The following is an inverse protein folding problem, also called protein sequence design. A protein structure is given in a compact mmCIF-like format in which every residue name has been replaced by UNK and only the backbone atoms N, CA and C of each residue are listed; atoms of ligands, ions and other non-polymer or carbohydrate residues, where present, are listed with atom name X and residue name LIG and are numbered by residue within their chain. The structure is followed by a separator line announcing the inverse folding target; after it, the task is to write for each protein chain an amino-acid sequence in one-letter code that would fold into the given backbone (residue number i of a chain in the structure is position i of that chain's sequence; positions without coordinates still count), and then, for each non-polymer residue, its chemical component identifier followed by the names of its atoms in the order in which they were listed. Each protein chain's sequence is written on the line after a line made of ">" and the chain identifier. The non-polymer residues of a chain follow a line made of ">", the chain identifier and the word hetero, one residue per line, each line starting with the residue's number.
data_IF_406070095148
#
_entry.id   IF_406070095148
#
_cell.length_a   1.000
_cell.length_b   1.000
_cell.length_c   1.000
_cell.angle_alpha   90.00
_cell.angle_beta   90.00
_cell.angle_gamma   90.00
#
_symmetry.space_group_name_H-M   'P 1'
#
loop_
_entity.id
_entity.type
_entity.pdbx_description
1 polymer ?
#
# COMPACT_ATOMS: atom_id res chain seq x y z
N UNK A 1 2.34 24.02 5.45
CA UNK A 1 1.15 23.12 4.90
C UNK A 1 1.09 22.18 5.75
N UNK A 2 -1.03 22.07 5.80
CA UNK A 2 -1.14 21.33 6.39
C UNK A 2 -1.21 19.63 5.67
N UNK A 3 -0.77 18.80 6.55
CA UNK A 3 -0.35 17.47 5.98
C UNK A 3 -1.92 16.77 6.14
N UNK A 4 -2.04 16.10 5.25
CA UNK A 4 -3.21 15.16 5.19
C UNK A 4 -2.69 13.09 5.91
N UNK A 5 -2.11 13.47 6.68
CA UNK A 5 -2.07 12.10 7.48
C UNK A 5 -2.61 12.46 8.31
N UNK A 6 -3.26 11.00 8.68
CA UNK A 6 -3.74 10.08 10.07
C UNK A 6 -2.73 9.67 10.85
N UNK A 7 -2.13 10.42 11.49
CA UNK A 7 -0.74 9.50 12.34
C UNK A 7 -1.42 9.00 13.36
N UNK A 8 -0.51 8.02 14.25
CA UNK A 8 -0.87 6.96 15.41
C UNK A 8 -0.81 8.08 16.93
N UNK A 9 0.20 8.85 16.85
CA UNK A 9 0.54 9.99 17.90
C UNK A 9 0.03 9.52 19.04
N UNK A 10 0.57 7.93 19.12
CA UNK A 10 0.90 6.89 20.24
C UNK A 10 1.72 6.40 20.40
N UNK A 11 2.38 5.52 21.70
CA UNK A 11 3.54 4.76 21.51
C UNK A 11 3.10 3.12 22.36
N UNK A 12 1.90 3.28 22.70
CA UNK A 12 1.80 1.80 22.90
C UNK A 12 0.63 1.50 22.87
N UNK A 13 -0.05 0.23 22.38
CA UNK A 13 -1.08 -0.13 22.15
C UNK A 13 -1.59 -1.88 22.71
N UNK A 14 -2.92 -2.34 23.07
CA UNK A 14 -3.01 -4.06 22.75
C UNK A 14 -3.53 -4.28 21.94
N UNK A 15 -3.46 -5.68 20.94
CA UNK A 15 -3.38 -6.35 19.86
C UNK A 15 -4.72 -7.41 20.67
N UNK A 16 -5.74 -7.39 19.73
CA UNK A 16 -6.63 -8.74 19.87
C UNK A 16 -6.35 -10.08 19.37
N UNK A 17 -5.49 -10.35 19.65
CA UNK A 17 -4.29 -11.45 18.96
C UNK A 17 -5.77 -13.24 18.78
N UNK A 18 -6.82 -13.01 19.33
CA UNK A 18 -7.09 -14.08 19.62
C UNK A 18 -8.18 -14.38 18.30
N UNK A 19 -8.64 -13.43 17.53
CA UNK A 19 -9.43 -13.86 16.17
C UNK A 19 -8.79 -12.57 14.94
N UNK A 20 -8.50 -13.05 13.81
CA UNK A 20 -8.23 -12.40 12.71
C UNK A 20 -9.07 -11.45 12.35
N UNK A 21 -8.85 -10.24 12.38
CA UNK A 21 -10.28 -9.68 12.17
C UNK A 21 -10.54 -9.32 10.83
N UNK A 22 -9.47 -8.92 9.54
CA UNK A 22 -9.16 -9.16 8.27
C UNK A 22 -7.75 -9.76 7.66
N UNK A 23 -8.13 -10.42 6.69
CA UNK A 23 -7.10 -10.91 6.05
C UNK A 23 -6.85 -10.32 4.34
N UNK A 24 -6.12 -9.61 4.31
CA UNK A 24 -5.38 -9.21 3.07
C UNK A 24 -4.87 -10.16 2.13
N UNK A 25 -3.84 -9.63 0.78
CA UNK A 25 -2.95 -10.94 0.55
C UNK A 25 -1.85 -10.81 1.02
N UNK A 26 -1.36 -9.99 1.55
CA UNK A 26 -0.08 -10.34 2.35
C UNK A 26 0.32 -10.33 3.77
N UNK A 27 -1.29 -9.37 4.65
CA UNK A 27 -1.28 -9.06 5.79
C UNK A 27 -2.30 -9.43 6.58
N UNK A 28 -2.20 -10.41 7.38
CA UNK A 28 -3.54 -10.18 8.52
C UNK A 28 -3.24 -8.76 9.47
N UNK A 29 -4.48 -8.79 9.50
CA UNK A 29 -5.01 -7.83 10.36
C UNK A 29 -6.02 -8.03 11.58
N UNK A 30 -5.32 -7.51 12.90
CA UNK A 30 -6.12 -7.79 14.14
C UNK A 30 -6.54 -6.57 14.71
N UNK A 31 -7.24 -6.34 15.57
CA UNK A 31 -7.78 -4.96 15.88
C UNK A 31 -6.70 -5.01 17.26
N UNK A 32 -7.30 -4.10 17.32
CA UNK A 32 -6.68 -3.16 18.96
C UNK A 32 -7.09 -1.89 19.80
N UNK A 33 -6.20 -1.43 21.08
CA UNK A 33 -6.79 -0.42 21.37
C UNK A 33 -5.42 0.46 22.01
N UNK A 34 -5.12 1.62 21.59
CA UNK A 34 -3.93 2.35 21.97
C UNK A 34 -3.94 2.77 23.63
N UNK A 35 -2.93 2.45 24.30
CA UNK A 35 -2.95 2.21 25.50
C UNK A 35 -1.75 3.32 26.28
N UNK A 36 -0.92 3.76 25.40
CA UNK A 36 -0.39 5.57 25.88
C UNK A 36 -0.42 6.00 24.59
N UNK A 37 -0.75 7.39 24.78
CA UNK A 37 -0.07 8.90 23.70
C UNK A 37 -1.39 9.08 23.41
N UNK A 38 -1.70 10.35 22.60
CA UNK A 38 -2.82 11.21 22.49
C UNK A 38 -4.01 10.11 21.52
N UNK A 39 -4.03 8.85 21.34
CA UNK A 39 -5.25 7.94 20.96
C UNK A 39 -5.43 7.21 22.37
N UNK A 40 -5.06 7.34 23.43
CA UNK A 40 -5.37 6.34 24.50
C UNK A 40 -6.71 6.21 24.33
N UNK A 41 -6.88 5.10 24.51
CA UNK A 41 -8.98 4.48 24.56
C UNK A 41 -9.09 4.16 23.10
N UNK A 42 -8.76 4.49 21.89
CA UNK A 42 -8.91 4.39 20.31
C UNK A 42 -8.42 3.62 20.10
N UNK A 43 -9.29 2.75 18.95
CA UNK A 43 -9.37 1.57 18.43
C UNK A 43 -8.10 1.88 17.05
N UNK A 44 -7.20 0.70 17.02
CA UNK A 44 -5.97 0.52 16.37
C UNK A 44 -6.41 -0.91 15.71
N UNK A 45 -5.75 -1.06 14.62
CA UNK A 45 -5.34 -2.14 13.70
C UNK A 45 -3.89 -2.59 13.47
N UNK A 46 -3.92 -3.61 13.86
CA UNK A 46 -2.34 -4.24 14.26
C UNK A 46 -2.27 -4.99 12.68
N UNK A 47 -1.41 -5.17 12.00
CA UNK A 47 -1.11 -5.54 10.56
C UNK A 47 0.36 -6.44 10.23
N UNK A 48 0.20 -7.46 10.18
CA UNK A 48 1.35 -8.20 10.55
C UNK A 48 1.49 -9.64 9.08
N UNK A 49 2.48 -9.36 8.49
CA UNK A 49 2.74 -10.24 7.40
C UNK A 49 2.83 -11.57 7.54
N UNK A 50 2.27 -12.21 6.48
CA UNK A 50 1.75 -13.70 6.85
C UNK A 50 2.76 -14.53 6.88
N UNK A 51 2.93 -15.43 7.31
CA UNK A 51 4.49 -16.09 7.04
C UNK A 51 4.84 -16.97 5.97
N UNK A 52 5.88 -17.02 5.66
CA UNK A 52 6.29 -17.55 4.28
C UNK A 52 6.70 -16.56 3.36
N UNK A 53 6.54 -15.37 3.63
CA UNK A 53 6.86 -13.81 2.78
C UNK A 53 8.42 -13.43 3.72
N UNK A 54 9.49 -14.66 3.37
CA UNK A 54 10.95 -13.90 3.40
C UNK A 54 11.01 -12.58 3.37
N UNK A 55 11.72 -12.02 3.58
CA UNK A 55 11.99 -10.68 3.69
C UNK A 55 11.50 -9.36 4.34
N UNK A 56 11.11 -9.86 5.55
CA UNK A 56 10.29 -8.97 6.57
C UNK A 56 10.31 -7.75 7.04
N UNK A 57 11.77 -7.37 6.73
CA UNK A 57 12.73 -6.25 7.07
C UNK A 57 12.10 -5.39 5.70
N UNK A 58 12.69 -5.38 4.83
CA UNK A 58 12.64 -4.99 3.47
C UNK A 58 11.09 -4.47 3.59
N UNK A 59 10.26 -5.02 3.57
CA UNK A 59 8.91 -4.76 3.23
C UNK A 59 8.09 -3.92 4.60
N UNK A 60 8.80 -3.73 5.49
CA UNK A 60 7.99 -2.15 6.27
C UNK A 60 8.74 -0.81 5.84
N UNK A 61 10.14 -1.39 5.14
CA UNK A 61 10.77 -0.19 5.25
C UNK A 61 9.82 0.40 2.76
N UNK A 62 9.49 -0.50 2.91
CA UNK A 62 8.82 -0.46 0.98
C UNK A 62 7.51 0.18 1.78
N UNK A 63 7.15 -0.61 2.29
CA UNK A 63 5.51 0.12 2.70
C UNK A 63 5.62 1.76 3.04
N UNK A 64 6.30 2.00 4.46
CA UNK A 64 6.87 3.74 4.45
C UNK A 64 7.37 4.55 3.76
N UNK A 65 8.12 3.47 2.07
CA UNK A 65 8.37 4.29 1.05
C UNK A 65 6.93 4.69 0.47
N UNK A 66 6.40 3.58 -0.02
CA UNK A 66 4.92 3.82 -0.26
C UNK A 66 3.84 4.72 -0.01
N UNK A 67 3.72 4.77 1.55
CA UNK A 67 2.74 5.79 2.41
C UNK A 67 3.63 7.25 2.50
N UNK A 68 4.75 7.53 2.27
CA UNK A 68 5.43 8.95 1.92
C UNK A 68 5.17 9.44 0.74
N UNK A 69 5.33 8.13 -0.18
CA UNK A 69 4.87 9.21 -1.46
C UNK A 69 3.06 9.54 -1.50
N UNK A 70 2.69 7.99 -1.50
CA UNK A 70 1.30 8.43 -1.15
C UNK A 70 0.92 9.43 -1.01
N UNK A 71 1.34 10.20 0.27
CA UNK A 71 0.91 11.41 1.20
C UNK A 71 1.02 12.76 -0.06
N UNK A 72 2.34 13.04 -0.84
CA UNK A 72 3.07 13.15 -1.42
C UNK A 72 1.55 13.92 -2.31
N UNK A 73 1.20 12.85 -3.49
CA UNK A 73 -0.17 12.84 -4.13
C UNK A 73 -1.35 13.19 -3.32
N UNK A 74 -2.19 12.67 -2.23
CA UNK A 74 -2.80 13.28 -1.87
C UNK A 74 -3.22 14.65 -0.82
N UNK A 75 -1.58 15.12 -0.60
CA UNK A 75 -1.64 16.43 -0.80
C UNK A 75 -1.74 17.21 -1.54
N UNK A 76 -0.91 16.41 -2.44
CA UNK A 76 -1.36 17.30 -3.72
C UNK A 76 -2.45 17.81 -4.33
N UNK A 77 -3.46 16.16 -4.14
CA UNK A 77 -4.66 16.54 -5.07
C UNK A 77 -5.75 17.13 -4.08
N UNK A 78 -5.21 17.27 -2.84
CA UNK A 78 -6.32 17.94 -1.42
C UNK A 78 -6.44 19.33 -1.68
N UNK A 79 -5.06 19.99 -2.02
CA UNK A 79 -4.50 21.43 -2.17
C UNK A 79 -4.96 21.67 -3.39
N UNK A 80 -5.22 20.86 -4.81
CA UNK A 80 -5.48 21.30 -6.16
C UNK A 80 -7.18 21.84 -5.82
N UNK A 81 -7.95 21.57 -4.98
CA UNK A 81 -9.33 21.72 -4.67
C UNK A 81 -10.08 20.82 -5.64
N UNK A 82 -9.29 19.55 -6.25
CA UNK A 82 -10.20 18.71 -7.03
C UNK A 82 -11.93 18.70 -6.98
N UNK A 83 -12.10 18.39 -5.59
CA UNK A 83 -13.16 18.31 -4.34
C UNK A 83 -13.45 18.79 -4.10
N UNK A 84 -14.42 19.07 -2.68
CA UNK A 84 -14.57 20.29 -1.68
C UNK A 84 -14.41 19.31 0.10
N UNK A 85 -14.50 17.44 -0.61
CA UNK A 85 -13.81 17.27 0.60
C UNK A 85 -12.68 16.67 0.63
N UNK A 86 -12.37 16.17 2.02
CA UNK A 86 -10.72 15.76 2.13
C UNK A 86 -10.24 14.31 1.81
N UNK A 87 -9.51 13.98 1.59
CA UNK A 87 -9.18 12.54 1.88
C UNK A 87 -7.97 12.28 2.76
N UNK A 88 -7.62 11.63 3.16
CA UNK A 88 -6.57 11.80 4.34
C UNK A 88 -6.25 9.96 4.09
N UNK A 89 -4.77 9.86 4.27
CA UNK A 89 -4.26 9.11 4.61
C UNK A 89 -3.50 8.40 5.78
N UNK A 90 -4.07 7.20 6.06
CA UNK A 90 -3.28 6.32 7.30
C UNK A 90 -2.25 6.47 7.28
N UNK A 91 -0.73 6.72 8.16
CA UNK A 91 0.04 6.37 8.13
C UNK A 91 0.28 5.82 9.61
N UNK A 92 0.88 4.65 8.47
CA UNK A 92 1.39 3.23 9.47
C UNK A 92 2.85 3.63 10.13
N UNK A 93 3.11 2.97 11.52
CA UNK A 93 4.04 3.20 12.20
C UNK A 93 4.53 1.59 12.46
N UNK A 94 5.62 1.00 12.60
CA UNK A 94 6.34 0.03 12.90
C UNK A 94 6.31 -0.04 14.09
N UNK A 95 5.86 -1.05 14.75
CA UNK A 95 6.11 -1.09 16.14
C UNK A 95 6.14 -3.00 16.35
N UNK A 96 7.01 -3.19 17.96
CA UNK A 96 7.94 -4.63 18.48
C UNK A 96 7.08 -4.63 19.28
N UNK A 97 6.55 -5.78 19.64
CA UNK A 97 5.53 -7.08 20.06
C UNK A 97 6.56 -7.09 21.63
N UNK A 98 5.76 -6.87 22.62
CA UNK A 98 6.65 -6.97 23.94
C UNK A 98 7.26 -8.20 24.18
N UNK A 99 7.71 -8.67 25.21
CA UNK A 99 7.99 -10.23 25.81
C UNK A 99 7.02 -11.03 26.27
N UNK A 100 5.87 -9.87 26.48
CA UNK A 100 4.81 -10.95 27.31
C UNK A 100 3.66 -11.22 26.14
N UNK A 101 3.38 -11.49 24.60
CA UNK A 101 2.78 -11.25 23.99
C UNK A 101 3.25 -12.43 22.83
N UNK A 102 3.80 -13.45 23.37
CA UNK A 102 4.13 -14.58 22.71
C UNK A 102 5.07 -14.46 21.34
N UNK A 103 5.12 -13.83 21.22
CA UNK A 103 5.38 -12.64 19.33
C UNK A 103 6.72 -11.74 20.11
N UNK A 104 7.36 -12.26 20.65
CA UNK A 104 8.65 -11.20 21.58
C UNK A 104 9.50 -11.18 19.98
N UNK A 105 9.11 -9.84 20.01
CA UNK A 105 10.42 -9.17 19.16
C UNK A 105 9.69 -8.91 17.77
N UNK A 106 8.78 -9.44 16.90
CA UNK A 106 8.46 -9.42 16.07
C UNK A 106 8.00 -8.04 15.18
N UNK A 107 7.81 -7.69 14.41
CA UNK A 107 7.32 -6.51 14.09
C UNK A 107 5.81 -6.39 13.58
N UNK A 108 5.34 -5.41 13.49
CA UNK A 108 3.42 -5.25 13.27
C UNK A 108 3.93 -3.68 12.57
N UNK A 109 2.76 -3.51 11.92
CA UNK A 109 2.05 -2.03 11.07
C UNK A 109 1.15 -2.09 12.00
N UNK A 110 1.35 -0.90 12.72
CA UNK A 110 0.09 -0.40 13.23
C UNK A 110 -0.50 1.10 13.16
N UNK A 111 -1.83 1.28 12.62
CA UNK A 111 -2.81 2.63 12.58
C UNK A 111 -4.28 3.15 12.84
N UNK A 112 -4.31 3.82 12.94
CA UNK A 112 -5.77 4.02 13.53
C UNK A 112 -6.63 3.49 12.84
N UNK A 113 -7.84 2.88 13.46
CA UNK A 113 -8.62 2.07 12.46
C UNK A 113 -9.47 3.14 11.90
N UNK A 114 -10.28 2.29 10.88
CA UNK A 114 -10.97 2.83 9.79
C UNK A 114 -12.52 2.16 9.78
N UNK A 115 -13.31 2.30 10.14
CA UNK A 115 -14.61 2.27 10.04
C UNK A 115 -15.39 1.99 8.49
N UNK A 116 -16.64 1.45 8.52
CA UNK A 116 -17.07 1.58 7.26
C UNK A 116 -16.68 1.39 5.50
N UNK A 117 -15.32 0.16 5.89
CA UNK A 117 -14.62 0.13 4.95
C UNK A 117 -14.75 -0.73 3.77
N UNK A 118 -14.29 -0.24 2.88
CA UNK A 118 -14.80 -0.61 1.33
C UNK A 118 -13.25 -0.35 0.51
N UNK A 119 -13.35 -1.50 -0.22
CA UNK A 119 -12.14 -1.43 -1.53
C UNK A 119 -12.89 -0.97 -2.88
N UNK A 120 -12.14 0.46 -3.41
CA UNK A 120 -12.73 1.16 -4.53
C UNK A 120 -12.01 0.40 -5.88
N UNK A 121 -10.70 0.27 -5.96
CA UNK A 121 -10.34 -0.15 -6.84
C UNK A 121 -8.86 -1.38 -6.86
N UNK A 122 -8.52 -2.20 -7.57
CA UNK A 122 -7.65 -2.72 -7.02
C UNK A 122 -6.25 -2.30 -8.22
N UNK A 123 -5.07 -2.78 -7.92
CA UNK A 123 -4.11 -2.89 -9.06
C UNK A 123 -3.62 -4.22 -10.43
N UNK A 124 -5.07 -4.44 -10.44
CA UNK A 124 -5.54 -5.34 -12.24
C UNK A 124 -6.39 -4.95 -12.26
N UNK A 125 -6.51 -3.39 -12.27
CA UNK A 125 -7.74 -2.28 -12.60
C UNK A 125 -9.55 -2.76 -12.10
N UNK A 126 -9.56 -3.52 -11.11
CA UNK A 126 -11.19 -4.11 -10.79
C UNK A 126 -11.42 -2.37 -10.01
N UNK A 127 -12.90 -2.31 -10.14
CA UNK A 127 -14.00 -1.77 -9.64
C UNK A 127 -14.79 -1.91 -9.07
N UNK A 128 -16.32 -1.72 -8.33
CA UNK A 128 -17.08 -2.44 -8.23
C UNK A 128 -18.27 -2.28 -9.45
N UNK A 129 -19.17 -2.67 -9.52
CA UNK A 129 -19.78 -3.04 -10.84
C UNK A 129 -20.89 -1.16 -10.73
N UNK A 130 -21.42 -1.13 -9.55
CA UNK A 130 -22.45 -0.15 -9.39
C UNK A 130 -21.07 0.83 -8.98
N UNK A 131 -21.22 1.91 -9.83
CA UNK A 131 -20.51 3.39 -9.75
C UNK A 131 -21.16 4.10 -8.48
N UNK A 132 -20.30 4.95 -7.75
CA UNK A 132 -20.82 5.77 -6.53
C UNK A 132 -19.88 7.00 -6.88
N UNK A 133 -20.21 7.96 -6.52
CA UNK A 133 -18.92 9.26 -6.49
C UNK A 133 -18.20 9.24 -5.22
N UNK A 134 -18.05 8.17 -4.70
CA UNK A 134 -16.47 7.92 -4.02
C UNK A 134 -15.74 6.98 -4.40
N UNK A 135 -16.20 6.03 -5.24
CA UNK A 135 -15.44 5.03 -6.16
C UNK A 135 -15.32 5.97 -7.56
N UNK A 136 -16.02 6.92 -7.79
CA UNK A 136 -15.43 7.93 -8.76
C UNK A 136 -14.41 9.10 -8.36
N UNK A 137 -14.41 9.38 -7.04
CA UNK A 137 -13.65 10.32 -6.98
C UNK A 137 -12.07 9.47 -6.42
N UNK A 138 -12.17 8.20 -6.17
CA UNK A 138 -10.95 6.91 -6.02
C UNK A 138 -10.32 6.66 -7.37
N UNK A 139 -10.89 6.78 -8.50
CA UNK A 139 -11.03 6.56 -9.64
C UNK A 139 -9.62 7.82 -9.72
N UNK A 140 -10.49 8.71 -10.20
CA UNK A 140 -9.74 10.41 -10.61
C UNK A 140 -8.51 10.00 -9.62
N UNK A 141 -8.49 10.14 -8.39
CA UNK A 141 -7.45 10.29 -7.55
C UNK A 141 -6.10 9.21 -7.79
N UNK A 142 -6.40 8.11 -8.59
CA UNK A 142 -5.61 7.15 -9.38
C UNK A 142 -5.04 7.72 -10.70
N UNK A 143 -6.18 8.55 -11.74
CA UNK A 143 -5.48 9.41 -12.77
C UNK A 143 -4.90 9.99 -12.43
N UNK A 144 -5.08 11.19 -11.51
CA UNK A 144 -4.62 12.05 -11.28
C UNK A 144 -3.16 11.84 -10.74
N UNK A 145 -2.76 10.80 -9.38
CA UNK A 145 -1.49 10.80 -9.33
C UNK A 145 -0.14 10.05 -10.94
N UNK A 146 -0.77 9.94 -11.98
CA UNK A 146 -0.23 9.52 -12.93
C UNK A 146 0.21 10.62 -13.60
N UNK A 147 -0.86 11.67 -13.98
CA UNK A 147 -0.84 13.06 -14.12
C UNK A 147 0.13 14.01 -12.91
N UNK A 148 0.16 14.26 -11.81
CA UNK A 148 0.87 14.57 -10.82
C UNK A 148 1.91 14.50 -10.68
N UNK A 149 2.46 13.31 -11.04
CA UNK A 149 4.07 12.66 -10.19
C UNK A 149 4.55 12.72 -12.91
N UNK A 150 3.86 13.23 -13.12
CA UNK A 150 4.23 13.43 -14.62
C UNK A 150 4.64 12.16 -15.32
N UNK A 151 3.74 11.14 -15.25
CA UNK A 151 3.73 9.75 -15.78
C UNK A 151 4.43 8.62 -15.35
N UNK A 152 4.94 9.18 -13.92
CA UNK A 152 6.08 7.80 -13.37
C UNK A 152 5.41 7.48 -12.48
N UNK A 153 4.28 7.72 -11.81
CA UNK A 153 3.59 6.98 -10.68
C UNK A 153 2.27 6.65 -10.86
N UNK A 154 1.36 5.70 -10.30
CA UNK A 154 0.02 5.16 -11.04
C UNK A 154 0.04 4.92 -9.45
N UNK A 155 -0.90 5.44 -8.61
CA UNK A 155 -1.73 4.89 -7.28
C UNK A 155 -2.75 4.50 -7.35
N UNK A 156 -3.52 2.95 -7.20
CA UNK A 156 -3.71 2.44 -6.84
C UNK A 156 -4.15 1.45 -5.91
N UNK A 157 -5.14 0.70 -5.84
CA UNK A 157 -5.41 -0.42 -4.70
C UNK A 157 -6.18 0.28 -3.88
N UNK A 158 -6.66 1.10 -3.94
CA UNK A 158 -7.56 2.23 -2.72
C UNK A 158 -8.27 1.49 -2.24
N UNK A 159 -8.58 1.48 -0.94
CA UNK A 159 -9.11 0.83 0.07
C UNK A 159 -9.16 1.57 1.54
N UNK A 160 -10.55 1.96 2.27
CA UNK A 160 -10.31 2.77 3.04
C UNK A 160 -11.99 3.31 3.77
N UNK A 161 -12.17 4.18 4.34
CA UNK A 161 -13.64 4.28 5.12
C UNK A 161 -13.78 5.81 4.44
N UNK A 162 -15.24 5.67 4.12
CA UNK A 162 -16.83 7.12 3.77
C UNK A 162 -16.77 7.51 4.97
N UNK A 163 -16.66 8.76 4.89
CA UNK A 163 -17.12 9.59 6.41
C UNK A 163 -18.02 10.48 5.84
N UNK A 164 -17.99 11.57 6.72
CA UNK A 164 -19.54 12.75 6.48
C UNK A 164 -18.48 13.65 5.73
N UNK A 165 -17.04 13.90 6.75
CA UNK A 165 -16.35 14.79 6.62
C UNK A 165 -15.55 14.63 5.01
N UNK A 166 -15.26 13.47 4.34
CA UNK A 166 -14.16 12.77 3.18
C UNK A 166 -14.06 11.37 3.91
N UNK A 167 -13.05 11.22 3.38
CA UNK A 167 -12.59 9.80 2.94
C UNK A 167 -11.07 9.65 3.85
N UNK A 168 -10.65 8.73 4.90
CA UNK A 168 -9.40 8.20 4.90
C UNK A 168 -9.53 6.91 4.21
N UNK A 169 -8.02 6.74 3.90
CA UNK A 169 -7.65 5.43 2.65
C UNK A 169 -6.12 5.06 3.37
N UNK A 170 -5.73 4.04 3.29
CA UNK A 170 -4.71 3.16 4.06
C UNK A 170 -4.20 2.17 3.01
N UNK A 171 -3.01 1.26 2.82
CA UNK A 171 -2.73 0.49 2.44
C UNK A 171 -2.46 0.58 0.76
N UNK A 172 -2.00 1.57 0.01
CA UNK A 172 -2.00 1.57 -1.40
C UNK A 172 -1.30 1.00 -1.78
N UNK A 173 -1.26 1.14 -3.39
CA UNK A 173 -0.25 0.78 -3.79
C UNK A 173 0.25 1.28 -4.92
N UNK A 174 1.63 1.88 -5.42
CA UNK A 174 2.40 2.66 -6.26
C UNK A 174 2.76 1.43 -7.41
N UNK A 175 1.91 1.76 -8.60
CA UNK A 175 2.99 1.14 -9.86
C UNK A 175 3.95 2.04 -10.56
N UNK A 176 4.65 1.73 -10.81
CA UNK A 176 6.17 2.50 -11.40
C UNK A 176 6.73 1.58 -12.79
N UNK A 177 7.42 2.19 -13.69
CA UNK A 177 8.04 1.77 -14.85
C UNK A 177 9.08 0.60 -14.34
N UNK A 178 9.38 0.96 -13.18
CA UNK A 178 10.60 0.16 -12.51
C UNK A 178 10.79 -1.19 -11.68
N UNK A 179 9.42 -1.00 -11.23
CA UNK A 179 8.73 -2.37 -9.89
C UNK A 179 9.59 -1.84 -8.74
N UNK A 180 9.86 -0.49 -8.32
CA UNK A 180 10.49 -0.45 -6.90
C UNK A 180 9.49 -0.25 -5.67
N UNK A 181 8.14 -1.13 -5.75
CA UNK A 181 7.53 -0.44 -4.60
C UNK A 181 6.84 -1.61 -4.11
N UNK A 182 7.54 -2.88 -4.33
CA UNK A 182 7.13 -4.28 -3.65
C UNK A 182 6.27 -5.33 -4.66
N UNK A 183 6.04 -6.15 -4.25
CA UNK A 183 5.47 -7.18 -5.56
C UNK A 183 3.73 -6.65 -5.84
N UNK A 184 3.32 -5.32 -5.36
CA UNK A 184 2.26 -5.50 -5.99
C UNK A 184 2.52 -4.40 -7.24
N UNK A 185 3.70 -3.35 -6.86
CA UNK A 185 4.13 -2.91 -8.71
C UNK A 185 4.03 -3.84 -9.49
N UNK A 186 3.29 -3.96 -10.43
CA UNK A 186 3.23 -4.37 -11.52
C UNK A 186 3.64 -3.84 -12.76
N UNK A 187 4.54 -2.65 -12.83
CA UNK A 187 4.97 -2.32 -13.57
C UNK A 187 3.87 -1.18 -14.27
N UNK A 188 4.81 -0.82 -15.74
CA UNK A 188 4.32 -0.25 -16.87
C UNK A 188 3.06 -0.98 -17.31
N UNK A 189 3.43 -2.92 -17.35
CA UNK A 189 1.43 -3.53 -17.63
C UNK A 189 0.52 -3.13 -16.93
N UNK A 190 0.94 -3.06 -15.52
CA UNK A 190 -0.10 -2.32 -14.43
C UNK A 190 -0.44 -1.14 -14.98
N UNK A 191 0.12 -0.23 -15.25
CA UNK A 191 -0.42 1.17 -15.26
C UNK A 191 -1.07 0.88 -16.62
N UNK A 192 -0.78 0.49 -17.63
CA UNK A 192 -1.55 -0.05 -19.18
C UNK A 192 -2.80 -0.52 -19.01
N UNK A 193 -2.98 -1.47 -17.86
CA UNK A 193 -3.89 -2.41 -17.56
C UNK A 193 -4.80 -1.50 -16.50
N UNK A 194 -4.68 -0.73 -15.88
CA UNK A 194 -5.47 0.52 -15.19
C UNK A 194 -6.08 1.28 -16.50
N UNK A 195 -5.48 1.97 -16.85
CA UNK A 195 -5.73 2.82 -18.20
C UNK A 195 -6.75 2.38 -18.47
N UNK A 196 -6.80 1.01 -19.19
CA UNK A 196 -7.19 0.36 -20.50
C UNK A 196 -8.67 -0.06 -20.12
N UNK A 197 -8.99 -0.11 -18.67
CA UNK A 197 -10.14 -0.37 -17.56
C UNK A 197 -10.93 0.93 -17.09
N UNK A 198 -10.13 2.37 -16.80
CA UNK A 198 -10.24 3.56 -16.30
C UNK A 198 -10.83 4.07 -17.56
N UNK A 199 -12.10 4.80 -16.72
CA UNK A 199 -13.17 5.80 -17.88
C UNK A 199 -13.43 7.05 -16.84
N UNK A 200 -12.51 8.29 -17.60
CA UNK A 200 -12.37 9.45 -16.66
C UNK A 200 -13.97 10.03 -16.29
N UNK A 201 -14.13 10.41 -15.02
CA UNK A 201 -15.46 11.22 -14.62
C UNK A 201 -15.71 12.07 -14.33
N UNK A 202 -16.55 12.64 -13.61
CA UNK A 202 -16.88 14.12 -13.38
C UNK A 202 -15.79 14.99 -12.66
N UNK A 203 -14.97 14.19 -12.10
CA UNK A 203 -13.72 14.43 -10.96
C UNK A 203 -12.18 14.15 -11.56
N UNK A 204 -12.13 13.92 -13.48
CA UNK A 204 -10.77 14.03 -13.94
C UNK A 204 -11.23 15.26 -14.81
N UNK A 205 -9.55 15.03 -14.72
CA UNK A 205 -9.45 16.48 -15.86
C UNK A 205 -9.06 16.28 -17.02
N UNK A 206 -9.76 16.94 -18.50
CA UNK A 206 -9.81 16.46 -19.75
C UNK A 206 -8.46 16.91 -20.13
N UNK A 207 -7.28 17.53 -19.49
CA UNK A 207 -5.44 17.77 -19.72
C UNK A 207 -4.74 16.76 -18.91
N UNK A 208 -5.58 15.88 -18.24
CA UNK A 208 -4.50 15.19 -17.37
C UNK A 208 -3.83 14.03 -18.26
N UNK A 209 -2.49 13.42 -17.74
CA UNK A 209 -1.91 13.26 -18.81
C UNK A 209 -2.59 11.05 -18.66
N UNK A 210 -2.85 10.50 -19.62
CA UNK A 210 -2.72 9.11 -20.09
C UNK A 210 -2.00 8.32 -20.73
N UNK A 211 -1.45 6.91 -20.30
CA UNK A 211 -0.23 6.56 -20.87
C UNK A 211 -0.93 6.03 -22.62
N UNK A 212 0.40 5.98 -23.41
CA UNK A 212 0.22 6.13 -24.50
C UNK A 212 -0.23 4.32 -25.03
N UNK A 213 0.36 3.64 -24.18
CA UNK A 213 -0.28 2.01 -23.97
C UNK A 213 -1.71 2.17 -22.73
N UNK A 214 -2.84 1.30 -23.40
CA UNK A 214 -3.76 0.78 -23.23
C UNK A 214 -4.18 -0.41 -23.25
N UNK A 215 -3.49 -1.23 -23.36
CA UNK A 215 -3.68 -2.66 -23.20
C UNK A 215 -3.79 -3.54 -22.11
N UNK A 216 -4.56 -4.38 -22.12
CA UNK A 216 -5.09 -5.77 -21.17
C UNK A 216 -3.80 -6.42 -20.60
N UNK A 217 -2.85 -6.46 -19.60
CA UNK A 217 -1.93 -7.47 -19.80
C UNK A 217 -2.80 -8.28 -18.39
N UNK A 218 -3.34 -7.90 -17.53
CA UNK A 218 -3.60 -8.44 -16.06
C UNK A 218 -4.78 -8.77 -16.17
N UNK A 219 -5.83 -10.00 -15.46
CA UNK A 219 -7.04 -10.44 -15.58
C UNK A 219 -7.58 -9.17 -14.27
N UNK A 220 -8.92 -9.19 -14.10
CA UNK A 220 -9.02 -8.08 -13.28
C UNK A 220 -9.59 -8.98 -11.92
N UNK A 221 -9.21 -8.89 -10.58
CA UNK A 221 -9.33 -9.45 -9.40
C UNK A 221 -9.33 -8.18 -8.50
N UNK A 222 -10.30 -8.55 -7.38
CA UNK A 222 -10.61 -7.59 -6.32
C UNK A 222 -9.36 -7.35 -5.55
N UNK A 223 -8.62 -8.65 -5.12
CA UNK A 223 -7.16 -8.91 -4.51
C UNK A 223 -6.33 -8.64 -5.51
N UNK A 224 -5.27 -7.67 -4.98
CA UNK A 224 -4.20 -7.52 -5.01
C UNK A 224 -3.18 -8.99 -6.00
N UNK A 225 -2.90 -8.10 -6.99
CA UNK A 225 -2.14 -9.25 -7.97
C UNK A 225 -0.74 -9.03 -7.17
N UNK A 226 0.19 -10.11 -7.68
CA UNK A 226 1.52 -10.06 -7.52
C UNK A 226 2.17 -10.21 -8.93
N UNK A 227 3.63 -9.51 -8.77
CA UNK A 227 4.76 -10.36 -9.08
C UNK A 227 6.42 -10.10 -8.28
N UNK A 228 6.15 -11.55 -8.22
CA UNK A 228 7.63 -12.13 -7.20
C UNK A 228 9.05 -11.47 -7.95
N UNK A 229 9.75 -11.59 -7.30
CA UNK A 229 11.16 -11.23 -8.56
C UNK A 229 11.39 -12.61 -8.65
N UNK A 230 11.86 -12.52 -10.29
CA UNK A 230 11.67 -14.04 -11.24
C UNK A 230 13.07 -14.25 -10.62
N UNK A 231 13.57 -15.47 -9.68
CA UNK A 231 15.09 -15.86 -9.42
C UNK A 231 15.76 -15.50 -10.63
N UNK A 232 16.71 -14.52 -9.92
CA UNK A 232 17.94 -14.07 -11.14
C UNK A 232 18.70 -15.56 -11.42
N UNK A 233 18.97 -15.80 -12.38
CA UNK A 233 19.74 -16.87 -12.90
C UNK A 233 20.55 -17.19 -11.87
N UNK A 234 21.18 -18.64 -10.71
CA UNK A 234 22.17 -18.72 -10.48
C UNK A 234 23.01 -19.00 -11.70
N UNK A 235 23.74 -17.73 -11.50
CA UNK A 235 25.35 -18.13 -12.09
C UNK A 235 25.78 -19.03 -11.11
N UNK A 236 26.00 -19.89 -11.39
CA UNK A 236 27.02 -20.96 -10.03
C UNK A 236 27.93 -20.38 -9.58
N UNK A 237 28.48 -19.81 -8.50
CA UNK A 237 29.62 -19.60 -8.03
C UNK A 237 30.45 -20.67 -7.75
N UNK A 238 31.45 -21.31 -9.24
CA UNK A 238 32.33 -21.94 -8.86
C UNK A 238 33.22 -21.84 -7.59
N UNK A 239 33.31 -21.94 -6.74
CA UNK A 239 34.63 -21.85 -5.68
C UNK A 239 35.45 -22.33 -6.16
N UNK A 240 36.78 -21.92 -7.17
CA UNK A 240 38.30 -21.72 -7.13
C UNK A 240 38.36 -21.93 -5.51
N UNK A 241 38.83 -23.15 -5.52
CA UNK A 241 39.45 -23.41 -3.74
C UNK A 241 40.93 -23.28 -4.77
N UNK A 242 41.63 -22.06 -3.72
CA UNK A 242 43.20 -21.59 -3.74
C UNK A 242 43.68 -22.89 -3.36
N UNK A 243 44.46 -23.26 -3.82
CA UNK A 243 45.57 -24.58 -3.10
C UNK A 243 46.47 -23.89 -1.58
N UNK A 244 46.29 -24.80 -0.92
CA UNK A 244 47.87 -24.63 0.09
C UNK A 244 48.04 -25.75 0.45
N UNK A 245 48.61 -26.11 -0.37
CA UNK A 245 50.46 -26.78 -0.55
C UNK A 245 50.68 -27.20 1.05
N UNK A 246 50.47 -28.32 2.10
CA UNK A 246 51.63 -28.69 3.09
C UNK A 246 52.16 -29.60 3.09
N UNK A 247 53.62 -29.26 2.61
CA UNK A 247 55.00 -30.33 2.29
C UNK A 247 55.20 -31.73 4.16
N UNK A 248 54.71 -32.58 3.13
CA UNK A 248 55.43 -33.52 4.41
C UNK A 248 56.82 -33.33 4.30
N UNK A 249 57.33 -33.25 5.62
CA UNK A 249 58.44 -33.89 6.45
C UNK A 249 57.81 -33.60 8.01
#
# INVERSE_FOLDING_TARGET
>A
MATFARENNASKAEAYMDSVYAKGAFKNVYKGKYTEGERTGKECVCKIFISGSVFEESYFQVELKVVAKALEVVNSFNNDKIIDKKIWLNKPTIWTFTPCSGRKGEKTLVEPMISNFEKFNSNTGWTPRESSSWIDVMQALSHYSYHSTNRRLLFCDLQGGVYKDGFIITDPVIMSATQEYGPTDLGAAGISTFFARHKCNKYCHSKWMIPHDKRVYFDVQKGSAMVLPTRQSRTPLTCQLAGLSIQEE
#
